data_IF_609526624167
#
_entry.id   IF_609526624167
#
_cell.length_a   1.000
_cell.length_b   1.000
_cell.length_c   1.000
_cell.angle_alpha   90.00
_cell.angle_beta   90.00
_cell.angle_gamma   90.00
#
_symmetry.space_group_name_H-M   'P 1'
#
loop_
_entity.id
_entity.type
_entity.pdbx_description
1 polymer ?
#
# COMPACT_ATOMS: atom_id res chain seq x y z
N UNK A 1 -4.84 12.77 36.65
CA UNK A 1 -4.14 12.82 35.05
C UNK A 1 -5.08 12.10 34.40
N UNK A 2 -6.36 12.70 33.33
CA UNK A 2 -6.74 11.95 32.24
C UNK A 2 -5.76 11.22 31.66
N UNK A 3 -6.14 10.16 30.92
CA UNK A 3 -5.02 9.43 29.92
C UNK A 3 -5.79 10.13 28.85
N UNK A 4 -4.96 11.14 28.36
CA UNK A 4 -5.50 11.62 26.87
C UNK A 4 -5.13 10.37 25.80
N UNK A 5 -6.21 9.76 25.33
CA UNK A 5 -6.32 8.96 24.14
C UNK A 5 -6.17 9.66 23.12
N UNK A 6 -5.94 8.80 22.09
CA UNK A 6 -6.00 9.41 20.33
C UNK A 6 -7.50 9.81 20.04
N UNK A 7 -7.49 10.91 19.61
CA UNK A 7 -8.42 11.71 19.02
C UNK A 7 -9.78 10.53 18.01
N UNK A 8 -10.82 10.51 18.31
CA UNK A 8 -11.54 9.41 17.59
C UNK A 8 -12.22 10.73 16.47
N UNK A 9 -11.53 10.90 15.77
CA UNK A 9 -12.26 12.03 14.79
C UNK A 9 -12.97 11.35 13.52
N UNK A 10 -12.83 10.31 12.94
CA UNK A 10 -13.18 9.92 11.83
C UNK A 10 -14.45 9.32 11.77
N UNK A 11 -15.33 9.89 10.41
CA UNK A 11 -16.77 9.28 10.71
C UNK A 11 -16.54 8.07 9.80
N UNK A 12 -17.74 7.34 9.73
CA UNK A 12 -18.07 6.00 9.34
C UNK A 12 -17.79 5.69 7.50
N UNK A 13 -18.24 6.93 7.28
CA UNK A 13 -17.96 7.16 5.45
C UNK A 13 -16.78 7.12 5.48
N UNK A 14 -15.43 8.04 6.53
CA UNK A 14 -14.03 8.52 6.44
C UNK A 14 -13.33 6.91 6.56
N UNK A 15 -13.72 6.08 7.18
CA UNK A 15 -13.47 4.65 7.51
C UNK A 15 -13.10 3.99 6.20
N UNK A 16 -14.68 3.77 5.83
CA UNK A 16 -14.74 2.97 4.80
C UNK A 16 -14.03 3.67 3.35
N UNK A 17 -14.19 4.99 2.83
CA UNK A 17 -13.05 5.46 1.77
C UNK A 17 -11.98 5.52 2.50
N UNK A 18 -10.70 5.85 3.19
CA UNK A 18 -9.67 5.20 3.34
C UNK A 18 -9.53 3.76 2.88
N UNK A 19 -10.11 3.00 3.69
CA UNK A 19 -10.29 1.77 3.60
C UNK A 19 -9.89 1.61 1.61
N UNK A 20 -11.34 2.16 1.25
CA UNK A 20 -10.88 1.91 0.00
C UNK A 20 -9.96 2.16 -1.28
N UNK A 21 -9.10 4.31 -0.44
CA UNK A 21 -8.64 5.05 -0.98
C UNK A 21 -7.48 5.05 -1.05
N UNK A 22 -7.41 4.66 0.34
CA UNK A 22 -5.51 4.31 0.69
C UNK A 22 -4.87 2.89 0.42
N UNK A 23 -5.68 2.24 -0.45
CA UNK A 23 -5.15 1.16 -1.09
C UNK A 23 -4.88 1.60 -2.40
N UNK A 24 -5.13 2.80 -3.00
CA UNK A 24 -5.28 2.75 -4.21
C UNK A 24 -4.02 3.74 -4.76
N UNK A 25 -3.11 3.60 -4.40
CA UNK A 25 -1.48 4.91 -4.38
C UNK A 25 -0.91 4.64 -6.19
N UNK A 26 0.36 5.73 -6.32
CA UNK A 26 0.92 5.65 -7.05
C UNK A 26 1.52 4.17 -7.63
N UNK A 27 1.70 3.24 -6.31
CA UNK A 27 2.20 1.95 -7.22
C UNK A 27 1.04 1.25 -8.20
N UNK A 28 0.02 1.66 -8.44
CA UNK A 28 -1.10 1.36 -9.11
C UNK A 28 -0.33 2.30 -10.47
N UNK A 29 -0.38 3.59 -10.73
CA UNK A 29 -0.36 4.49 -11.47
C UNK A 29 0.56 4.64 -12.53
N UNK A 30 1.92 5.20 -11.17
CA UNK A 30 3.49 5.12 -11.94
C UNK A 30 3.94 3.29 -11.57
N UNK A 31 3.77 3.09 -10.53
CA UNK A 31 4.61 1.45 -10.80
C UNK A 31 3.88 0.80 -11.84
N UNK A 32 3.21 0.82 -12.49
CA UNK A 32 2.60 -0.31 -13.57
C UNK A 32 3.49 0.31 -14.50
N UNK A 33 3.97 1.49 -15.23
CA UNK A 33 4.60 1.76 -16.09
C UNK A 33 5.87 0.82 -16.48
N UNK A 34 7.15 0.61 -15.33
CA UNK A 34 7.65 -0.36 -14.62
C UNK A 34 7.41 -1.93 -14.88
N UNK A 35 6.24 -2.10 -14.74
CA UNK A 35 5.93 -3.53 -15.04
C UNK A 35 5.09 -4.06 -16.26
N UNK A 36 4.46 -2.87 -16.66
CA UNK A 36 4.36 -2.96 -17.97
C UNK A 36 5.56 -3.37 -18.93
N UNK A 37 6.28 -2.17 -18.75
CA UNK A 37 7.39 -2.54 -19.58
C UNK A 37 8.50 -3.68 -19.43
N UNK A 38 8.38 -4.62 -18.12
CA UNK A 38 9.05 -5.70 -17.95
C UNK A 38 8.35 -6.60 -18.48
N UNK A 39 7.44 -7.05 -17.80
CA UNK A 39 6.06 -8.05 -18.47
C UNK A 39 5.45 -8.43 -19.01
N UNK A 40 5.28 -6.90 -20.14
CA UNK A 40 4.43 -6.67 -21.02
C UNK A 40 2.70 -7.34 -20.50
N UNK A 41 1.64 -7.73 -21.50
CA UNK A 41 0.39 -8.60 -21.17
C UNK A 41 0.57 -9.18 -20.17
N UNK A 42 1.38 -10.42 -19.64
CA UNK A 42 1.61 -11.22 -18.73
C UNK A 42 1.52 -10.00 -17.29
N UNK A 43 1.34 -9.29 -17.03
CA UNK A 43 1.49 -8.16 -15.99
C UNK A 43 -0.11 -8.40 -15.46
N UNK A 44 -0.90 -8.60 -16.19
CA UNK A 44 -2.27 -9.33 -15.60
C UNK A 44 -2.48 -10.05 -14.98
N UNK A 45 -1.51 -11.14 -14.99
CA UNK A 45 -1.44 -12.48 -14.65
C UNK A 45 -0.30 -11.95 -12.89
N UNK A 46 0.22 -10.95 -13.45
CA UNK A 46 0.58 -11.01 -12.16
C UNK A 46 -0.09 -9.73 -10.98
N UNK A 47 -0.48 -8.98 -11.81
CA UNK A 47 -1.76 -8.04 -10.43
C UNK A 47 -2.80 -9.48 -9.84
N UNK A 48 -3.20 -10.39 -10.88
CA UNK A 48 -4.70 -11.25 -10.41
C UNK A 48 -3.58 -12.13 -9.48
N UNK A 49 -2.69 -13.04 -9.60
CA UNK A 49 -1.96 -13.83 -8.45
C UNK A 49 -1.56 -12.79 -7.07
N UNK A 50 -1.12 -11.58 -7.11
CA UNK A 50 -0.85 -10.74 -6.25
C UNK A 50 -1.91 -10.24 -5.38
N UNK A 51 -3.34 -10.14 -5.80
CA UNK A 51 -4.56 -9.95 -5.89
C UNK A 51 -4.96 -10.96 -5.02
N UNK A 52 -5.26 -12.06 -5.76
CA UNK A 52 -5.32 -13.72 -4.99
C UNK A 52 -4.90 -14.07 -4.11
N UNK A 53 -3.29 -13.96 -3.78
CA UNK A 53 -2.50 -13.94 -2.18
C UNK A 53 -2.69 -12.76 -1.36
N UNK A 54 -3.26 -11.65 -1.62
CA UNK A 54 -3.50 -10.85 -0.55
C UNK A 54 -5.22 -11.01 -0.42
N UNK A 55 -5.73 -11.65 -1.24
CA UNK A 55 -7.12 -12.11 -0.68
C UNK A 55 -7.14 -12.71 0.77
N UNK A 56 -5.93 -13.96 0.15
CA UNK A 56 -5.69 -15.12 1.55
C UNK A 56 -5.53 -14.44 2.76
N UNK A 57 -4.34 -13.75 2.38
CA UNK A 57 -4.07 -12.45 3.40
C UNK A 57 -4.93 -11.87 4.18
N UNK A 58 -6.05 -11.15 3.51
CA UNK A 58 -7.26 -11.04 4.26
C UNK A 58 -8.21 -11.68 4.87
N UNK A 59 -8.23 -12.72 4.56
CA UNK A 59 -9.25 -13.90 5.47
C UNK A 59 -8.50 -14.40 6.80
N UNK A 60 -6.76 -14.19 6.08
CA UNK A 60 -6.34 -14.71 7.63
C UNK A 60 -6.71 -13.69 8.87
N UNK A 61 -6.36 -12.35 8.30
CA UNK A 61 -6.30 -11.44 8.94
C UNK A 61 -7.83 -11.02 9.42
N UNK A 62 -8.69 -11.20 8.77
CA UNK A 62 -10.46 -11.13 9.13
C UNK A 62 -10.35 -12.49 10.20
N UNK A 63 -10.24 -13.47 9.87
CA UNK A 63 -10.21 -14.71 11.16
C UNK A 63 -9.93 -14.34 11.79
N UNK A 64 -8.63 -14.08 12.27
CA UNK A 64 -8.06 -13.68 13.33
C UNK A 64 -8.66 -12.55 14.42
N UNK A 65 -8.81 -11.54 13.77
CA UNK A 65 -9.39 -10.65 13.80
C UNK A 65 -11.13 -10.47 14.16
N UNK A 66 -11.67 -11.87 13.70
CA UNK A 66 -12.87 -11.58 14.62
C UNK A 66 -13.51 -12.51 15.92
N UNK A 67 -12.40 -13.24 16.10
CA UNK A 67 -12.16 -14.03 17.23
C UNK A 67 -11.55 -13.32 18.29
N UNK A 68 -10.12 -12.69 17.53
CA UNK A 68 -9.84 -11.81 18.81
C UNK A 68 -9.58 -10.50 18.58
N UNK A 69 -10.21 -9.69 18.56
CA UNK A 69 -10.24 -8.07 17.93
C UNK A 69 -9.03 -7.59 19.06
N UNK A 70 -8.46 -6.83 18.47
CA UNK A 70 -6.87 -6.62 19.38
C UNK A 70 -6.80 -4.96 18.21
N UNK A 71 -6.55 -3.80 19.12
CA UNK A 71 -6.08 -3.02 18.76
C UNK A 71 -4.06 -3.40 18.26
N UNK A 72 -4.20 -2.46 17.00
CA UNK A 72 -2.65 -3.30 16.80
C UNK A 72 -1.96 -4.28 15.52
N UNK A 73 -3.44 -5.31 15.43
CA UNK A 73 -3.73 -6.20 14.36
C UNK A 73 -2.59 -6.99 14.10
N UNK A 74 -2.40 -7.37 12.94
CA UNK A 74 -0.92 -7.69 12.46
C UNK A 74 0.51 -8.09 13.66
N UNK A 75 0.98 -7.18 14.04
CA UNK A 75 1.72 -7.03 14.84
C UNK A 75 1.62 -7.48 16.32
N UNK A 76 0.77 -7.59 16.70
CA UNK A 76 -0.35 -7.97 18.13
C UNK A 76 -0.48 -9.33 17.61
N UNK A 77 -0.84 -10.00 16.80
CA UNK A 77 -0.61 -11.05 16.11
C UNK A 77 0.86 -11.76 15.93
N UNK A 78 1.30 -11.09 15.86
CA UNK A 78 3.27 -12.02 15.55
C UNK A 78 3.63 -12.04 16.84
N UNK A 79 3.31 -10.64 17.71
CA UNK A 79 3.56 -10.71 18.95
C UNK A 79 3.19 -12.25 19.63
N UNK A 80 1.79 -12.36 20.10
CA UNK A 80 1.36 -13.23 20.37
C UNK A 80 1.84 -14.91 20.13
N UNK A 81 1.48 -14.96 18.96
CA UNK A 81 1.41 -16.20 18.24
C UNK A 81 2.64 -16.38 17.96
N UNK A 82 4.16 -15.61 17.53
CA UNK A 82 4.80 -16.25 16.56
C UNK A 82 5.94 -15.67 17.70
N UNK A 83 6.71 -14.81 18.35
CA UNK A 83 7.73 -13.91 19.31
C UNK A 83 7.35 -12.54 19.62
N UNK A 84 8.00 -12.08 20.70
CA UNK A 84 7.50 -10.72 21.03
C UNK A 84 8.83 -10.12 20.59
N UNK A 85 10.30 -10.70 19.11
CA UNK A 85 11.14 -9.78 18.43
C UNK A 85 9.91 -10.28 16.98
N UNK A 86 9.40 -11.20 16.86
CA UNK A 86 8.26 -10.71 15.57
C UNK A 86 7.54 -9.78 15.98
N UNK A 87 6.82 -9.84 17.26
CA UNK A 87 5.39 -8.11 16.65
C UNK A 87 6.38 -7.42 16.45
N UNK A 88 7.58 -6.98 17.73
CA UNK A 88 8.44 -6.05 17.71
C UNK A 88 9.07 -5.54 15.80
N UNK A 89 9.05 -6.56 15.21
CA UNK A 89 9.93 -6.33 13.71
C UNK A 89 8.38 -6.21 13.10
N UNK A 90 7.48 -6.72 13.43
CA UNK A 90 6.43 -6.77 12.74
C UNK A 90 5.68 -5.09 12.18
N UNK A 91 6.20 -4.35 13.57
CA UNK A 91 5.89 -3.21 13.70
C UNK A 91 6.77 -1.80 12.80
N UNK A 92 7.99 -2.30 13.00
CA UNK A 92 8.86 -1.47 12.85
C UNK A 92 9.25 -1.67 11.45
N UNK A 93 8.63 -2.80 10.94
CA UNK A 93 8.83 -3.17 9.10
C UNK A 93 7.60 -2.40 8.25
N UNK A 94 6.17 -2.44 8.85
CA UNK A 94 5.50 -1.64 8.88
C UNK A 94 5.28 0.03 8.81
N UNK A 95 6.13 0.23 10.16
CA UNK A 95 6.50 1.96 9.99
C UNK A 95 7.48 1.74 9.19
N UNK A 96 8.26 1.56 8.63
CA UNK A 96 9.69 1.27 7.62
C UNK A 96 8.82 1.97 6.72
N UNK A 97 7.90 0.87 5.79
CA UNK A 97 7.23 0.64 4.66
C UNK A 97 6.54 1.90 4.81
N UNK A 98 5.37 2.80 5.81
CA UNK A 98 4.72 4.09 5.42
C UNK A 98 5.87 5.11 5.20
N UNK A 99 6.91 4.94 5.73
CA UNK A 99 7.73 6.42 5.55
C UNK A 99 8.80 6.35 4.38
N UNK A 100 8.68 4.66 3.56
CA UNK A 100 9.20 5.01 2.37
C UNK A 100 8.24 5.06 1.10
N UNK A 101 7.17 4.46 0.89
CA UNK A 101 5.97 4.95 0.38
C UNK A 101 5.75 6.55 0.75
N UNK A 102 5.98 6.99 1.97
CA UNK A 102 5.94 8.40 2.09
C UNK A 102 6.36 8.93 0.93
N UNK A 103 8.15 8.60 0.90
CA UNK A 103 9.32 9.15 0.37
C UNK A 103 8.82 9.41 -1.15
N UNK A 104 8.74 8.00 -1.55
CA UNK A 104 7.88 7.25 -2.72
C UNK A 104 7.10 8.61 -3.52
N UNK A 105 6.03 8.95 -2.76
CA UNK A 105 4.32 9.82 -2.96
C UNK A 105 5.19 11.23 -3.03
N UNK A 106 6.01 11.11 -2.90
CA UNK A 106 6.65 13.22 -2.87
C UNK A 106 7.49 13.12 -3.69
N UNK A 107 8.18 11.78 -4.18
CA UNK A 107 8.73 11.96 -5.60
C UNK A 107 7.73 12.04 -6.58
N UNK A 108 6.27 11.26 -6.91
CA UNK A 108 5.58 10.95 -7.97
C UNK A 108 4.84 12.38 -7.69
N UNK A 109 4.55 13.33 -6.38
CA UNK A 109 4.35 14.75 -6.60
C UNK A 109 5.14 15.32 -7.79
N UNK A 110 6.20 15.65 -7.08
CA UNK A 110 7.73 16.60 -8.44
C UNK A 110 7.23 16.09 -9.67
N UNK A 111 6.94 14.62 -10.02
CA UNK A 111 7.02 14.56 -11.60
C UNK A 111 5.64 14.51 -11.71
N UNK A 112 4.63 14.58 -11.37
CA UNK A 112 3.50 14.60 -12.09
C UNK A 112 3.59 16.17 -12.07
N UNK A 113 3.56 17.22 -11.28
CA UNK A 113 3.40 18.57 -11.31
C UNK A 113 4.19 19.19 -12.29
N UNK A 114 5.55 17.97 -12.96
CA UNK A 114 6.54 18.51 -14.22
C UNK A 114 5.66 18.64 -15.27
N UNK A 115 4.66 17.62 -15.16
CA UNK A 115 3.52 17.66 -16.57
C UNK A 115 2.77 18.61 -17.21
N UNK A 116 2.54 20.12 -16.45
CA UNK A 116 2.08 21.59 -15.95
C UNK A 116 3.03 22.35 -16.02
N UNK A 117 3.89 21.79 -15.42
CA UNK A 117 5.22 22.92 -15.07
C UNK A 117 6.74 21.90 -15.73
N UNK A 118 6.82 21.84 -16.55
CA UNK A 118 8.36 21.30 -16.80
C UNK A 118 9.45 21.98 -16.16
N UNK A 119 9.27 23.05 -16.32
CA UNK A 119 10.86 24.10 -15.81
C UNK A 119 10.49 24.54 -14.74
N UNK A 120 9.93 23.65 -13.81
CA UNK A 120 10.17 23.80 -12.26
C UNK A 120 10.77 22.66 -11.85
N UNK A 121 11.85 22.71 -11.23
CA UNK A 121 12.96 21.63 -10.78
C UNK A 121 11.79 20.69 -10.06
N UNK A 122 11.89 19.32 -9.70
CA UNK A 122 11.20 18.15 -9.15
C UNK A 122 10.89 18.32 -8.30
N UNK A 123 12.03 19.17 -6.90
CA UNK A 123 12.43 19.19 -5.66
C UNK A 123 10.77 20.11 -5.11
N UNK A 124 11.00 21.46 -5.83
CA UNK A 124 10.35 22.32 -5.36
C UNK A 124 8.46 21.82 -5.41
N UNK A 125 7.69 21.34 -6.16
CA UNK A 125 6.50 20.79 -5.99
C UNK A 125 6.43 19.64 -4.80
N UNK A 126 7.59 19.06 -4.85
CA UNK A 126 7.72 17.38 -4.11
C UNK A 126 7.62 18.27 -2.27
N UNK A 127 8.51 19.38 -2.36
CA UNK A 127 8.48 19.75 -1.12
C UNK A 127 6.89 20.73 -0.76
N UNK A 128 6.86 21.42 -1.60
CA UNK A 128 5.13 22.14 -1.76
C UNK A 128 3.78 21.05 -1.17
N UNK A 129 4.10 19.78 -1.87
CA UNK A 129 3.11 18.54 -1.56
C UNK A 129 3.76 18.54 0.50
N UNK A 130 4.37 17.71 0.20
CA UNK A 130 4.60 17.42 1.76
C UNK A 130 4.65 18.63 2.45
N UNK A 131 4.51 19.94 2.69
CA UNK A 131 4.38 20.95 3.47
C UNK A 131 2.37 20.85 3.58
N UNK A 132 2.10 21.36 2.44
CA UNK A 132 0.63 20.98 2.64
C UNK A 132 -0.42 20.07 3.71
N UNK A 133 0.60 18.62 2.90
CA UNK A 133 0.06 17.33 4.18
C UNK A 133 0.19 17.77 4.99
N UNK A 134 1.77 17.67 5.55
CA UNK A 134 2.20 18.09 6.93
C UNK A 134 1.36 19.08 7.42
N UNK A 135 0.98 20.48 6.83
CA UNK A 135 0.17 21.15 7.53
C UNK A 135 -1.29 20.92 8.22
N UNK A 136 -1.96 19.99 7.03
CA UNK A 136 -3.11 19.31 7.34
C UNK A 136 -2.87 18.46 8.70
N UNK A 137 -2.37 17.59 8.50
CA UNK A 137 -1.94 16.54 9.64
C UNK A 137 -1.91 17.04 10.93
N UNK A 138 -0.61 18.06 11.16
CA UNK A 138 -0.84 18.96 12.40
C UNK A 138 -1.50 19.54 12.92
N UNK A 139 -2.61 20.06 11.90
CA UNK A 139 -4.16 21.36 12.34
C UNK A 139 -4.77 20.02 13.38
N UNK A 140 -5.31 18.93 12.53
CA UNK A 140 -6.42 18.45 13.12
C UNK A 140 -6.50 17.01 12.36
N UNK A 141 -7.34 15.77 12.98
CA UNK A 141 -7.35 14.64 12.39
C UNK A 141 -8.45 14.95 11.67
N UNK A 142 -9.54 15.12 11.50
CA UNK A 142 -10.49 15.62 11.04
C UNK A 142 -10.29 16.07 9.52
N UNK A 143 -9.04 17.16 9.31
CA UNK A 143 -8.64 17.51 8.36
C UNK A 143 -8.05 16.04 6.94
N UNK A 144 -7.34 15.08 7.90
CA UNK A 144 -6.91 14.09 7.09
C UNK A 144 -7.77 13.36 6.21
N UNK A 145 -9.25 13.41 7.15
CA UNK A 145 -10.53 12.54 6.77
C UNK A 145 -11.04 13.06 5.82
N UNK A 146 -10.97 14.30 5.86
CA UNK A 146 -11.45 15.43 4.83
C UNK A 146 -10.80 14.95 3.62
N UNK A 147 -9.46 15.32 3.45
CA UNK A 147 -9.00 15.27 1.87
C UNK A 147 -8.88 13.87 1.68
N UNK A 148 -8.79 12.42 2.33
CA UNK A 148 -8.99 11.13 2.26
C UNK A 148 -10.40 10.73 1.41
N UNK A 149 -11.21 11.43 2.05
CA UNK A 149 -12.75 11.33 1.17
C UNK A 149 -12.76 11.86 0.37
N UNK A 150 -12.64 13.29 0.17
CA UNK A 150 -12.03 13.42 -1.13
C UNK A 150 -10.91 12.99 -2.82
N UNK A 151 -9.57 12.59 -2.10
CA UNK A 151 -8.52 12.17 -3.14
C UNK A 151 -9.23 10.42 -3.53
N UNK A 152 -10.05 9.71 -2.53
CA UNK A 152 -10.59 8.76 -2.40
C UNK A 152 -12.02 8.49 -4.05
N UNK A 153 -12.57 9.71 -3.55
CA UNK A 153 -13.57 9.86 -4.69
C UNK A 153 -13.17 10.12 -5.90
N UNK A 154 -11.97 11.44 -5.99
CA UNK A 154 -11.43 11.26 -7.56
C UNK A 154 -11.01 10.08 -8.15
N UNK A 155 -10.33 9.46 -7.40
CA UNK A 155 -9.52 8.07 -7.81
C UNK A 155 -10.79 7.15 -8.05
N UNK A 156 -11.60 6.96 -7.50
CA UNK A 156 -12.30 5.84 -7.95
C UNK A 156 -13.00 6.15 -9.17
N UNK A 157 -13.34 7.19 -8.79
CA UNK A 157 -14.21 7.83 -10.07
C UNK A 157 -13.59 7.76 -11.53
N UNK A 158 -12.17 8.14 -11.42
CA UNK A 158 -11.39 8.38 -12.66
C UNK A 158 -11.10 6.94 -13.16
N UNK A 159 -10.73 5.95 -12.56
CA UNK A 159 -10.11 4.05 -12.80
C UNK A 159 -11.84 3.60 -12.80
N UNK A 160 -12.86 4.00 -12.65
CA UNK A 160 -14.36 3.68 -13.40
C UNK A 160 -14.42 4.15 -14.75
N UNK A 161 -14.62 5.28 -14.80
CA UNK A 161 -14.64 6.41 -15.61
C UNK A 161 -13.60 5.41 -17.41
N UNK A 162 -12.07 5.09 -16.95
CA UNK A 162 -11.20 4.67 -17.44
C UNK A 162 -12.13 3.67 -17.91
N UNK A 163 -11.94 2.51 -17.05
CA UNK A 163 -12.90 0.85 -17.28
C UNK A 163 -13.43 1.57 -18.28
N UNK A 164 -14.67 2.17 -18.43
CA UNK A 164 -15.70 2.10 -19.10
C UNK A 164 -15.51 2.97 -20.64
N UNK A 165 -15.06 3.79 -20.86
CA UNK A 165 -14.28 4.43 -21.95
C UNK A 165 -13.63 3.59 -22.81
N UNK A 166 -12.54 2.81 -21.79
CA UNK A 166 -11.63 2.38 -22.72
C UNK A 166 -12.31 1.07 -23.01
N UNK A 167 -13.38 0.42 -21.96
CA UNK A 167 -13.38 -1.17 -22.65
C UNK A 167 -14.79 -0.58 -24.23
N UNK A 168 -15.60 0.33 -23.82
CA UNK A 168 -15.98 0.90 -25.11
C UNK A 168 -15.01 1.56 -26.48
N UNK A 169 -13.96 2.25 -26.60
CA UNK A 169 -12.89 1.83 -27.05
C UNK A 169 -12.67 0.65 -27.81
N UNK A 170 -11.70 -0.57 -27.11
CA UNK A 170 -11.85 -1.89 -27.08
C UNK A 170 -13.04 -2.59 -28.11
N UNK A 171 -14.41 -2.66 -27.68
CA UNK A 171 -14.76 -3.58 -28.45
C UNK A 171 -15.94 -2.69 -29.32
N UNK A 172 -16.45 -1.49 -29.31
CA UNK A 172 -17.10 -0.57 -29.52
C UNK A 172 -16.63 0.41 -30.91
N UNK A 173 -15.01 0.64 -30.66
CA UNK A 173 -14.51 1.48 -31.36
C UNK A 173 -14.85 3.00 -30.64
N UNK A 174 -15.45 3.18 -29.68
CA UNK A 174 -15.95 4.68 -29.56
C UNK A 174 -14.62 5.72 -29.54
N UNK A 175 -15.21 6.79 -30.10
CA UNK A 175 -13.99 8.11 -30.00
C UNK A 175 -12.85 7.38 -31.28
N UNK A 176 -13.42 6.16 -31.73
CA UNK A 176 -12.12 5.38 -33.09
C UNK A 176 -12.64 5.15 -33.85
N UNK A 177 -13.68 6.43 -34.63
CA UNK A 177 -14.42 6.30 -35.77
C UNK A 177 -15.47 4.98 -36.07
N UNK A 178 -15.37 4.71 -34.97
CA UNK A 178 -16.07 2.97 -34.79
C UNK A 178 -15.66 1.87 -34.86
N UNK A 179 -14.45 1.85 -35.40
CA UNK A 179 -13.39 0.79 -35.69
C UNK A 179 -13.10 0.53 -34.33
N UNK A 180 -13.48 -0.94 -33.56
CA UNK A 180 -12.81 -1.35 -32.49
C UNK A 180 -11.35 -1.41 -31.98
N UNK A 181 -10.24 -0.96 -31.33
CA UNK A 181 -9.26 -1.38 -31.22
C UNK A 181 -8.75 -2.95 -31.47
N UNK A 182 -9.88 -3.70 -30.21
CA UNK A 182 -9.50 -5.23 -30.66
C UNK A 182 -8.87 -5.72 -29.15
N UNK A 183 -8.08 -6.59 -29.17
CA UNK A 183 -7.59 -7.29 -28.31
C UNK A 183 -5.96 -7.49 -29.14
N UNK A 184 -5.89 -7.26 -29.99
CA UNK A 184 -4.30 -7.10 -30.81
C UNK A 184 -3.13 -6.81 -29.97
N UNK A 185 -2.90 -5.71 -29.48
CA UNK A 185 -1.63 -5.71 -28.56
C UNK A 185 -2.11 -6.36 -27.48
N UNK A 186 -2.17 -7.54 -27.22
CA UNK A 186 -1.73 -8.42 -26.10
C UNK A 186 -1.29 -9.01 -26.35
N UNK A 187 -1.07 -9.71 -28.01
CA UNK A 187 -0.17 -10.88 -28.56
C UNK A 187 0.63 -10.52 -30.06
N UNK A 188 0.13 -9.03 -29.94
CA UNK A 188 1.00 -8.41 -31.19
C UNK A 188 2.12 -7.75 -31.42
N UNK A 189 3.04 -7.71 -29.88
CA UNK A 189 3.84 -6.90 -29.59
C UNK A 189 4.92 -8.43 -28.45
N UNK A 190 5.23 -9.36 -29.73
CA UNK A 190 6.19 -10.71 -28.59
C UNK A 190 5.24 -11.24 -27.61
N UNK A 191 3.90 -11.53 -28.52
CA UNK A 191 3.00 -12.29 -27.46
C UNK A 191 2.63 -12.25 -26.04
N UNK A 192 1.98 -12.73 -25.53
CA UNK A 192 1.46 -12.26 -23.76
C UNK A 192 2.75 -12.34 -23.12
N UNK A 193 3.80 -13.11 -22.82
CA UNK A 193 4.80 -13.25 -22.00
C UNK A 193 5.97 -12.88 -22.72
N UNK A 194 6.16 -11.61 -23.45
CA UNK A 194 7.58 -10.96 -24.02
C UNK A 194 8.33 -10.95 -23.63
N UNK A 195 8.70 -10.34 -22.27
CA UNK A 195 9.76 -10.18 -20.73
C UNK A 195 9.77 -11.40 -20.70
N UNK A 196 9.08 -12.53 -20.91
CA UNK A 196 9.60 -14.21 -20.48
C UNK A 196 8.90 -14.23 -19.02
N UNK A 197 9.35 -15.60 -18.33
CA UNK A 197 9.07 -15.60 -16.81
C UNK A 197 9.74 -14.94 -16.09
N UNK A 198 11.03 -14.24 -16.73
CA UNK A 198 11.75 -13.27 -15.79
C UNK A 198 11.18 -11.73 -15.76
N UNK A 199 10.58 -11.36 -16.74
CA UNK A 199 9.83 -10.13 -17.10
C UNK A 199 8.72 -10.09 -15.77
N UNK A 200 7.90 -11.37 -15.90
CA UNK A 200 6.75 -11.53 -15.33
C UNK A 200 7.43 -12.04 -13.28
N UNK A 201 8.07 -12.16 -13.19
CA UNK A 201 9.01 -12.30 -11.77
C UNK A 201 9.24 -10.78 -11.35
N UNK A 202 10.06 -9.96 -12.56
CA UNK A 202 10.46 -8.54 -11.69
C UNK A 202 9.24 -7.73 -11.36
N UNK A 203 7.87 -8.03 -12.55
CA UNK A 203 6.75 -7.09 -12.07
C UNK A 203 6.12 -7.97 -10.88
N UNK A 204 6.03 -9.09 -10.58
CA UNK A 204 5.55 -9.07 -9.08
C UNK A 204 6.65 -8.68 -7.74
N UNK A 205 7.37 -7.88 -8.20
CA UNK A 205 7.95 -7.28 -7.11
C UNK A 205 7.22 -5.41 -6.58
N UNK A 206 6.78 -5.21 -8.11
CA UNK A 206 6.60 -4.08 -7.77
C UNK A 206 4.83 -3.82 -7.70
N UNK A 207 4.33 -5.08 -8.56
CA UNK A 207 2.57 -5.27 -8.43
C UNK A 207 2.19 -6.01 -6.79
N UNK A 208 3.23 -6.67 -6.06
CA UNK A 208 2.71 -7.05 -4.91
C UNK A 208 2.97 -5.89 -3.47
N UNK A 209 3.81 -4.84 -4.08
CA UNK A 209 3.68 -3.25 -3.37
C UNK A 209 2.81 -2.35 -3.51
N UNK A 210 2.44 -2.23 -5.03
CA UNK A 210 0.81 -1.84 -5.12
C UNK A 210 0.00 -2.22 -4.22
N UNK A 211 -0.26 -3.36 -3.49
CA UNK A 211 -1.34 -4.05 -2.56
C UNK A 211 -0.98 -3.65 -1.08
N UNK A 212 0.46 -3.10 -1.04
CA UNK A 212 0.40 -2.24 0.23
C UNK A 212 -1.00 -1.74 0.87
N UNK A 213 -0.90 -1.85 2.49
CA UNK A 213 -1.78 -0.37 2.99
C UNK A 213 -2.95 -1.47 3.10
N UNK A 214 -3.15 -2.13 2.51
CA UNK A 214 -4.73 -3.25 2.15
C UNK A 214 -5.31 -3.64 3.79
N UNK A 215 -4.00 -4.17 4.34
CA UNK A 215 -3.92 -4.28 6.10
C UNK A 215 -4.94 -3.26 7.01
N UNK A 216 -4.39 -1.91 6.83
CA UNK A 216 -5.37 -0.46 7.25
C UNK A 216 -6.73 -1.00 7.54
N UNK A 217 -7.46 -1.62 6.57
CA UNK A 217 -9.00 -2.38 7.04
C UNK A 217 -8.56 -3.33 8.20
N UNK A 218 -7.69 -3.54 8.37
CA UNK A 218 -7.79 -4.61 9.90
C UNK A 218 -7.66 -3.17 11.12
N UNK A 219 -6.99 -2.20 10.89
CA UNK A 219 -6.65 -1.42 11.66
C UNK A 219 -8.19 -0.46 11.83
N UNK A 220 -8.42 -0.14 10.91
CA UNK A 220 -9.45 0.96 10.87
C UNK A 220 -11.03 0.12 11.26
N UNK A 221 -11.15 -0.97 11.08
CA UNK A 221 -12.52 -2.12 11.14
C UNK A 221 -12.31 -2.20 12.62
N UNK A 222 -11.22 -2.62 13.24
CA UNK A 222 -11.05 -2.13 14.64
C UNK A 222 -11.22 -1.30 15.21
N UNK A 223 -11.84 -0.14 15.01
CA UNK A 223 -12.18 1.39 15.47
C UNK A 223 -13.86 1.39 15.51
N UNK A 224 -14.20 0.83 13.93
CA UNK A 224 -15.84 1.24 13.48
C UNK A 224 -17.04 0.68 14.95
N UNK A 225 -18.24 1.10 14.50
CA UNK A 225 -18.86 0.64 15.44
C UNK A 225 -19.46 -0.64 15.64
N UNK A 226 -19.47 -1.13 14.57
CA UNK A 226 -19.57 -2.92 14.56
C UNK A 226 -18.71 -3.56 13.98
N UNK A 227 -17.07 -3.72 14.85
CA UNK A 227 -16.07 -4.56 13.53
C UNK A 227 -16.05 -5.71 12.82
N UNK A 228 -16.70 -6.56 13.90
CA UNK A 228 -17.17 -7.96 12.61
C UNK A 228 -17.87 -7.67 11.36
N UNK A 229 -18.88 -7.00 11.66
CA UNK A 229 -19.93 -7.29 10.34
C UNK A 229 -18.60 -6.14 9.40
N UNK A 230 -18.51 -4.78 9.34
CA UNK A 230 -17.16 -4.14 9.07
C UNK A 230 -16.76 -4.74 8.21
N UNK A 231 -15.18 -5.36 8.97
CA UNK A 231 -14.31 -6.34 8.79
C UNK A 231 -14.69 -7.70 7.53
N UNK A 232 -15.92 -8.05 8.14
CA UNK A 232 -16.54 -9.11 7.38
C UNK A 232 -16.74 -8.48 5.85
N UNK A 233 -17.55 -7.13 5.62
CA UNK A 233 -17.89 -6.39 4.45
C UNK A 233 -16.65 -6.07 3.25
N UNK A 234 -15.13 -5.55 4.13
CA UNK A 234 -14.11 -4.79 3.98
C UNK A 234 -13.59 -5.86 2.99
N UNK A 235 -13.25 -6.86 3.68
CA UNK A 235 -13.03 -8.08 3.25
C UNK A 235 -13.76 -9.06 1.81
N UNK A 236 -14.65 -9.11 2.13
CA UNK A 236 -15.58 -9.30 0.81
C UNK A 236 -15.46 -8.23 -0.42
N UNK A 237 -15.26 -7.06 -0.06
CA UNK A 237 -15.34 -6.29 -1.05
C UNK A 237 -14.15 -6.06 -1.57
N UNK A 238 -13.05 -6.71 -1.07
CA UNK A 238 -11.81 -6.85 -1.54
C UNK A 238 -11.64 -6.77 -3.02
N UNK A 239 -11.59 -8.58 -3.11
CA UNK A 239 -11.69 -8.85 -4.50
C UNK A 239 -12.34 -8.20 -5.45
N UNK A 240 -13.54 -7.65 -5.33
CA UNK A 240 -13.87 -6.73 -6.34
C UNK A 240 -13.10 -5.21 -6.63
N UNK A 241 -12.50 -4.61 -5.93
CA UNK A 241 -11.74 -4.34 -5.83
C UNK A 241 -9.96 -4.19 -6.62
N UNK A 242 -9.91 -5.54 -6.30
CA UNK A 242 -8.62 -6.26 -6.75
C UNK A 242 -9.02 -5.91 -8.66
N UNK A 243 -10.20 -6.70 -9.06
CA UNK A 243 -10.65 -7.04 -10.10
C UNK A 243 -11.14 -5.78 -11.00
N UNK A 244 -11.32 -4.79 -10.36
CA UNK A 244 -11.84 -3.91 -11.09
C UNK A 244 -11.05 -2.60 -10.77
N UNK A 245 -10.17 -2.08 -10.05
CA UNK A 245 -8.94 -1.41 -10.19
C UNK A 245 -7.92 -1.79 -10.21
N UNK A 246 -7.19 -2.89 -9.94
CA UNK A 246 -6.25 -3.06 -10.82
C UNK A 246 -6.37 -3.93 -11.68
N UNK A 247 -6.82 -5.00 -11.63
CA UNK A 247 -6.78 -5.83 -12.94
C UNK A 247 -7.94 -5.13 -14.19
N UNK A 248 -8.23 -5.15 -14.02
CA UNK A 248 -9.47 -4.22 -15.02
C UNK A 248 -9.08 -2.90 -15.74
N UNK A 249 -8.19 -1.90 -14.77
CA UNK A 249 -7.91 -0.98 -15.03
C UNK A 249 -6.51 -1.41 -15.75
N UNK A 250 -5.24 -2.19 -15.24
CA UNK A 250 -3.88 -2.28 -16.70
C UNK A 250 -4.77 -3.39 -17.56
N UNK A 251 -5.93 -3.96 -17.64
CA UNK A 251 -6.33 -4.50 -19.07
C UNK A 251 -6.81 -3.58 -19.33
N UNK A 252 -7.51 -2.50 -19.51
CA UNK A 252 -7.84 -1.58 -20.71
C UNK A 252 -6.56 -0.85 -20.81
N UNK A 253 -5.47 -0.61 -20.26
CA UNK A 253 -4.02 -0.09 -20.91
C UNK A 253 -3.52 -0.86 -21.38
N UNK A 254 -2.97 -2.16 -21.02
CA UNK A 254 -2.13 -3.06 -22.51
C UNK A 254 -3.02 -3.63 -23.77
N UNK A 255 -4.20 -3.29 -23.23
CA UNK A 255 -5.09 -3.73 -24.30
C UNK A 255 -5.12 -2.41 -25.78
N UNK A 256 -5.51 -1.13 -25.13
CA UNK A 256 -5.53 0.19 -25.52
C UNK A 256 -4.09 0.24 -26.16
N UNK A 257 -2.70 0.28 -25.58
CA UNK A 257 -1.82 -0.08 -25.89
C UNK A 257 -0.53 -0.96 -26.41
N UNK A 258 0.39 -0.66 -27.45
CA UNK A 258 1.60 -1.11 -27.39
C UNK A 258 2.47 -1.49 -26.21
N UNK A 259 2.24 -2.63 -25.40
CA UNK A 259 3.58 -2.72 -23.89
C UNK A 259 4.24 -2.02 -24.30
N UNK A 260 5.25 -1.81 -25.01
CA UNK A 260 6.64 -1.52 -25.49
C UNK A 260 6.46 0.12 -25.51
N UNK A 261 5.79 0.88 -25.92
CA UNK A 261 5.37 2.24 -26.05
C UNK A 261 4.38 2.99 -24.40
N UNK A 262 4.43 2.06 -23.76
CA UNK A 262 3.71 2.21 -22.52
C UNK A 262 4.76 3.32 -21.69
N UNK A 263 4.75 4.47 -20.95
CA UNK A 263 5.49 4.85 -20.07
C UNK A 263 6.38 5.79 -20.96
N UNK A 264 6.76 5.71 -21.93
CA UNK A 264 7.64 6.74 -22.56
C UNK A 264 7.26 8.51 -22.37
N UNK A 265 6.27 8.55 -22.34
CA UNK A 265 5.70 10.08 -21.92
C UNK A 265 4.60 10.20 -20.49
N UNK A 266 4.93 9.92 -19.62
CA UNK A 266 4.38 10.06 -18.13
C UNK A 266 3.42 8.48 -17.70
N UNK A 267 2.35 8.92 -17.11
CA UNK A 267 1.54 7.67 -16.58
C UNK A 267 1.30 7.48 -17.53
N UNK A 268 0.71 5.46 -18.03
CA UNK A 268 -0.28 4.56 -18.34
C UNK A 268 -1.49 5.23 -18.85
N UNK A 269 -1.63 5.60 -17.53
CA UNK A 269 -3.30 5.65 -17.45
C UNK A 269 -4.01 7.42 -17.77
N UNK A 270 -2.73 8.40 -18.19
CA UNK A 270 -3.02 9.84 -18.85
C UNK A 270 -3.25 9.47 -20.04
N UNK A 271 -2.29 8.17 -21.00
CA UNK A 271 -2.41 8.04 -21.85
C UNK A 271 -3.76 7.47 -22.33
N UNK A 272 -4.30 6.68 -21.69
CA UNK A 272 -6.01 5.93 -21.90
C UNK A 272 -6.42 6.77 -22.29
N UNK A 273 -7.07 8.38 -21.90
CA UNK A 273 -7.47 9.43 -22.43
C UNK A 273 -7.33 10.23 -23.60
N UNK A 274 -5.49 10.57 -23.26
CA UNK A 274 -5.18 11.09 -24.92
C UNK A 274 -5.69 10.36 -26.33
N UNK A 275 -6.20 9.54 -25.98
CA UNK A 275 -6.44 8.58 -27.09
C UNK A 275 -7.60 8.74 -27.69
N UNK A 276 -8.63 9.19 -26.66
CA UNK A 276 -9.81 9.15 -27.31
C UNK A 276 -10.37 11.03 -27.85
N UNK A 277 -9.19 11.89 -27.88
CA UNK A 277 -9.15 12.96 -28.93
C UNK A 277 -9.68 14.10 -27.84
N UNK A 278 -9.92 14.22 -26.55
CA UNK A 278 -9.96 14.75 -25.57
C UNK A 278 -8.60 15.50 -24.84
N UNK A 279 -8.16 16.80 -25.66
CA UNK A 279 -6.95 17.66 -25.56
C UNK A 279 -7.15 17.92 -23.98
N UNK A 280 -7.92 17.51 -23.41
CA UNK A 280 -8.06 18.40 -21.52
C UNK A 280 -7.73 17.10 -20.80
N UNK A 281 -8.16 15.65 -21.65
CA UNK A 281 -8.06 15.11 -20.96
C UNK A 281 -6.72 14.60 -19.94
N UNK A 282 -6.08 14.37 -20.93
CA UNK A 282 -4.51 14.27 -20.31
C UNK A 282 -3.80 15.25 -19.17
N UNK A 283 -4.35 16.10 -19.31
CA UNK A 283 -4.25 17.14 -18.20
C UNK A 283 -5.19 16.66 -16.24
N UNK A 284 -6.55 16.01 -16.74
CA UNK A 284 -7.24 15.99 -16.00
C UNK A 284 -6.82 14.64 -15.37
N UNK A 285 -6.37 13.40 -16.03
CA UNK A 285 -5.80 12.07 -15.58
C UNK A 285 -4.49 12.68 -14.48
N UNK A 286 -3.61 13.32 -14.82
CA UNK A 286 -2.59 13.61 -14.59
C UNK A 286 -2.54 14.44 -12.97
N UNK A 287 -3.78 15.02 -13.03
CA UNK A 287 -4.29 15.33 -11.92
C UNK A 287 -4.90 14.72 -10.86
N UNK A 288 -5.96 13.71 -11.36
CA UNK A 288 -6.14 12.65 -10.54
C UNK A 288 -5.06 11.63 -10.23
N UNK A 289 -3.94 11.24 -10.78
CA UNK A 289 -3.02 11.04 -10.19
C UNK A 289 -2.40 11.75 -9.24
N UNK A 290 -1.96 13.16 -9.13
CA UNK A 290 -1.29 13.67 -8.33
C UNK A 290 -2.15 13.91 -6.95
N UNK A 291 -3.27 13.61 -7.02
CA UNK A 291 -3.97 13.59 -5.86
C UNK A 291 -4.06 12.17 -5.26
N UNK A 292 -3.97 11.01 -6.21
CA UNK A 292 -3.73 10.09 -5.74
C UNK A 292 -2.16 10.18 -5.04
N UNK A 293 -0.92 10.77 -5.38
CA UNK A 293 0.25 10.83 -4.53
C UNK A 293 0.27 11.61 -3.21
N UNK A 294 -0.86 12.70 -3.60
CA UNK A 294 -0.60 13.61 -2.30
C UNK A 294 -1.73 12.76 -1.41
N UNK A 295 -2.35 11.66 -1.29
CA UNK A 295 -3.51 11.05 -0.95
C UNK A 295 -2.32 9.86 0.08
N UNK A 296 -1.42 8.96 -0.89
CA UNK A 296 -0.76 7.90 -0.58
C UNK A 296 0.39 8.92 0.82
N UNK A 297 1.09 9.94 0.30
CA UNK A 297 1.93 10.72 1.34
C UNK A 297 0.81 10.95 2.47
N UNK A 298 -0.12 11.45 2.54
CA UNK A 298 -0.95 12.10 3.68
C UNK A 298 -1.80 10.64 4.63
N UNK A 299 -1.46 9.13 4.06
CA UNK A 299 -1.68 8.29 4.44
C UNK A 299 -0.58 7.26 5.47
N UNK A 300 0.62 7.68 4.52
CA UNK A 300 2.15 7.87 5.11
C UNK A 300 2.58 8.52 6.41
N UNK A 301 2.48 9.72 6.20
CA UNK A 301 2.30 10.87 7.12
C UNK A 301 1.73 10.25 8.70
N UNK A 302 0.05 10.01 8.45
CA UNK A 302 -0.86 9.53 9.40
C UNK A 302 -0.54 8.36 9.85
N UNK A 303 -0.31 6.91 9.75
CA UNK A 303 -0.49 5.74 9.55
C UNK A 303 2.11 5.88 10.58
N UNK A 304 2.95 6.08 9.90
CA UNK A 304 3.70 6.06 10.10
C UNK A 304 3.57 6.85 11.78
N UNK A 305 3.37 8.38 11.74
CA UNK A 305 3.13 8.82 12.88
C UNK A 305 2.46 8.04 14.33
N UNK A 306 1.16 7.40 13.67
CA UNK A 306 0.13 6.50 14.64
C UNK A 306 1.10 5.22 15.40
N UNK A 307 1.54 4.63 14.41
CA UNK A 307 2.37 3.60 14.90
C UNK A 307 3.80 3.66 15.56
N UNK A 308 4.62 4.79 15.32
CA UNK A 308 5.46 5.12 16.84
C UNK A 308 5.21 5.72 17.78
N UNK A 309 3.74 5.90 17.74
CA UNK A 309 3.18 6.69 18.75
C UNK A 309 2.72 4.96 19.47
N UNK A 310 2.09 4.07 19.31
CA UNK A 310 2.10 2.53 19.60
C UNK A 310 3.01 1.93 19.88
N UNK A 311 4.17 2.11 19.10
CA UNK A 311 5.19 1.67 19.50
C UNK A 311 5.79 2.30 20.81
N UNK A 312 5.75 3.56 20.81
CA UNK A 312 6.53 4.13 22.35
C UNK A 312 5.49 3.48 23.64
N UNK A 313 4.64 3.97 23.15
CA UNK A 313 3.07 3.34 24.17
C UNK A 313 3.82 2.13 24.91
N UNK A 314 4.02 1.01 23.62
CA UNK A 314 4.70 -0.09 24.27
C UNK A 314 5.55 -0.11 24.87
N UNK A 315 6.60 0.83 25.32
CA UNK A 315 7.58 0.88 24.96
C UNK A 315 8.98 0.16 24.32
N UNK A 316 8.65 0.16 23.25
CA UNK A 316 9.04 -0.56 21.96
C UNK A 316 9.39 0.80 20.98
N UNK A 317 9.74 2.11 21.30
CA UNK A 317 10.55 3.19 20.97
C UNK A 317 10.33 4.15 21.90
N UNK A 318 11.68 5.19 22.06
CA UNK A 318 11.49 6.47 23.13
C UNK A 318 10.29 7.17 23.10
N UNK A 319 9.92 7.36 24.55
CA UNK A 319 9.20 8.09 25.30
C UNK A 319 8.63 8.92 24.73
N UNK A 320 9.50 10.03 24.11
CA UNK A 320 8.78 11.27 23.68
C UNK A 320 7.81 11.06 22.37
N UNK A 321 8.02 10.11 21.78
CA UNK A 321 7.00 9.56 20.69
C UNK A 321 5.35 9.53 21.80
N UNK A 322 5.44 9.47 22.86
CA UNK A 322 3.95 9.28 23.81
C UNK A 322 3.15 10.51 23.76
N UNK A 323 3.97 11.82 23.38
CA UNK A 323 3.10 12.79 23.62
C UNK A 323 1.95 13.42 22.93
N UNK A 324 1.09 13.69 23.45
CA UNK A 324 0.17 14.04 22.51
C UNK A 324 -0.11 15.25 22.46
N UNK A 325 -0.48 16.10 21.40
CA UNK A 325 -0.96 17.64 21.12
C UNK A 325 -2.20 17.94 21.92
N UNK A 326 -2.86 19.19 21.92
CA UNK A 326 -4.34 19.37 22.64
C UNK A 326 -5.22 18.55 21.93
N UNK A 327 -5.34 18.25 20.54
CA UNK A 327 -5.61 17.82 19.87
C UNK A 327 -6.06 16.31 19.73
N UNK A 328 -5.28 15.73 20.43
CA UNK A 328 -5.32 14.55 20.72
C UNK A 328 -4.05 13.25 19.65
N UNK A 329 -2.88 14.47 18.99
CA UNK A 329 -2.58 14.24 17.98
C UNK A 329 -0.90 13.74 18.30
N UNK A 330 -0.06 12.94 17.93
CA UNK A 330 1.32 12.19 18.09
C UNK A 330 1.97 13.41 17.50
N UNK A 331 2.41 14.17 18.12
CA UNK A 331 2.98 15.67 16.84
C UNK A 331 4.89 15.28 17.05
N UNK A 332 4.81 14.35 18.28
CA UNK A 332 6.64 14.28 17.49
C UNK A 332 6.59 13.39 16.71
N UNK A 333 5.68 12.57 16.81
CA UNK A 333 5.59 11.51 15.74
C UNK A 333 5.62 11.26 14.51
N UNK A 334 4.63 12.38 14.38
CA UNK A 334 4.32 13.47 12.80
C UNK A 334 5.39 13.56 12.55
N UNK A 335 5.98 14.94 13.27
CA UNK A 335 7.32 15.64 12.99
C UNK A 335 8.65 14.74 12.83
N UNK A 336 8.95 13.93 13.12
CA UNK A 336 9.85 13.12 12.81
C UNK A 336 9.46 12.37 11.63
N UNK A 337 8.00 11.73 11.66
CA UNK A 337 8.06 11.28 9.70
C UNK A 337 8.16 12.20 8.83
N UNK A 338 7.69 13.72 8.99
CA UNK A 338 7.62 14.55 7.83
C UNK A 338 8.99 14.89 7.87
N UNK A 339 10.19 15.11 8.85
CA UNK A 339 11.18 15.33 8.96
C UNK A 339 12.33 13.80 7.89
N UNK A 340 11.80 13.19 8.44
CA UNK A 340 12.40 12.22 7.19
C UNK A 340 11.69 12.09 5.54
N UNK A 341 10.67 11.98 5.50
CA UNK A 341 9.98 12.45 4.09
C UNK A 341 10.19 13.05 3.36
N UNK A 342 10.93 14.58 4.21
CA UNK A 342 12.04 15.65 3.70
C UNK A 342 13.28 15.49 2.93
N UNK A 343 13.74 14.21 3.71
CA UNK A 343 14.80 13.29 2.08
C UNK A 343 14.81 13.15 1.35
N UNK A 344 13.39 12.70 1.43
CA UNK A 344 12.76 12.50 -0.43
C UNK A 344 12.88 13.49 -1.21
N UNK A 345 12.49 14.90 -0.49
CA UNK A 345 12.36 16.03 -1.33
C UNK A 345 13.95 16.51 -1.46
N UNK A 346 15.20 15.62 -0.59
CA UNK A 346 16.61 16.11 -0.65
C UNK A 346 16.75 15.13 -1.79
N UNK A 347 16.37 14.02 -1.98
CA UNK A 347 16.78 13.07 -3.27
C UNK A 347 16.29 13.60 -4.22
N UNK A 348 15.46 13.92 -4.29
CA UNK A 348 14.58 14.63 -5.65
C UNK A 348 15.52 16.13 -6.00
N UNK A 349 16.26 16.64 -5.43
CA UNK A 349 16.88 17.62 -5.55
C UNK A 349 18.31 17.46 -6.07
N UNK A 350 18.98 16.05 -5.56
CA UNK A 350 20.16 15.44 -5.68
C UNK A 350 20.35 14.60 -7.24
N UNK A 351 18.72 13.98 -7.22
CA UNK A 351 18.85 13.11 -7.88
C UNK A 351 17.54 13.21 -8.60
N UNK A 352 16.86 14.02 -9.37
CA UNK A 352 16.08 13.88 -10.46
C UNK A 352 15.72 13.37 -11.48
N UNK A 353 16.12 12.02 -11.27
CA UNK A 353 15.68 10.84 -11.89
C UNK A 353 14.27 10.51 -11.89
N UNK A 354 13.66 10.04 -13.04
CA UNK A 354 12.54 8.92 -12.77
C UNK A 354 12.54 7.58 -11.94
N UNK A 355 13.68 7.16 -12.01
CA UNK A 355 13.69 5.68 -11.56
C UNK A 355 13.88 6.33 -10.07
N UNK A 356 13.91 7.55 -9.26
CA UNK A 356 13.82 7.75 -7.75
C UNK A 356 12.73 7.33 -7.10
N UNK A 357 11.33 6.89 -7.87
CA UNK A 357 10.25 6.66 -7.25
C UNK A 357 10.47 4.83 -7.41
N UNK A 358 10.87 4.48 -8.37
CA UNK A 358 11.09 3.18 -8.43
C UNK A 358 12.23 2.45 -6.92
N UNK A 359 13.41 3.27 -7.15
CA UNK A 359 14.20 2.78 -5.69
C UNK A 359 13.65 2.90 -4.52
N UNK A 360 13.18 4.22 -4.46
CA UNK A 360 12.34 4.55 -3.17
C UNK A 360 11.30 3.32 -2.86
N UNK A 361 10.36 3.22 -3.67
CA UNK A 361 9.06 2.45 -3.70
C UNK A 361 9.79 1.10 -3.45
N UNK A 362 10.55 0.47 -4.25
CA UNK A 362 10.93 -1.10 -3.94
C UNK A 362 11.38 -1.41 -2.96
N UNK A 363 11.93 -0.02 -1.97
CA UNK A 363 12.46 -0.27 -0.73
C UNK A 363 11.47 -0.88 0.40
N UNK A 364 10.41 -0.49 0.17
CA UNK A 364 9.04 -0.56 1.24
C UNK A 364 8.97 -2.28 1.37
N UNK A 365 9.41 -2.71 -0.09
CA UNK A 365 8.37 -4.07 -0.47
C UNK A 365 8.99 -5.16 0.73
N UNK A 366 10.13 -5.39 1.04
CA UNK A 366 10.74 -6.64 1.84
C UNK A 366 9.91 -6.54 3.71
N UNK A 367 10.03 -4.85 3.86
CA UNK A 367 9.45 -4.73 5.09
C UNK A 367 8.46 -4.85 5.18
N UNK A 368 7.55 -3.77 4.06
CA UNK A 368 6.40 -4.23 3.61
C UNK A 368 5.54 -5.74 3.49
N UNK A 369 6.12 -6.84 3.04
CA UNK A 369 6.16 -7.87 3.40
C UNK A 369 6.07 -9.00 4.52
N UNK A 370 6.56 -8.67 5.40
CA UNK A 370 6.76 -8.75 7.03
C UNK A 370 5.22 -9.01 7.73
N UNK A 371 4.68 -8.09 7.66
CA UNK A 371 3.13 -8.08 8.31
C UNK A 371 2.36 -9.33 7.79
N UNK A 372 2.67 -9.92 6.17
CA UNK A 372 1.99 -10.58 5.58
C UNK A 372 2.58 -12.24 6.29
N UNK A 373 3.48 -12.54 6.04
CA UNK A 373 4.47 -13.24 6.75
C UNK A 373 4.06 -13.66 8.36
N UNK A 374 4.14 -12.42 8.66
CA UNK A 374 3.80 -12.97 10.24
C UNK A 374 1.92 -13.32 10.22
N UNK A 375 1.14 -12.66 9.39
CA UNK A 375 -0.09 -13.24 9.10
C UNK A 375 -0.38 -14.95 9.06
N UNK A 376 0.25 -15.09 7.97
CA UNK A 376 0.81 -16.48 7.47
C UNK A 376 1.14 -17.39 8.60
N UNK A 377 2.23 -16.90 8.99
CA UNK A 377 2.76 -17.94 10.67
C UNK A 377 1.83 -17.76 11.77
N UNK A 378 1.43 -16.55 12.19
CA UNK A 378 0.55 -16.55 13.63
C UNK A 378 -0.57 -17.61 13.71
N UNK A 379 -1.01 -17.55 11.88
CA UNK A 379 -2.38 -18.95 11.80
C UNK A 379 -1.93 -19.84 12.18
N UNK A 380 -0.85 -20.26 12.05
CA UNK A 380 -0.47 -21.98 12.25
C UNK A 380 -0.76 -22.08 14.08
N UNK A 381 -0.22 -21.12 14.90
CA UNK A 381 -0.52 -21.26 16.73
C UNK A 381 -1.50 -20.78 16.74
N UNK A 382 -2.79 -19.55 16.15
CA UNK A 382 -3.81 -19.71 16.30
C UNK A 382 -5.19 -20.67 15.98
N UNK A 383 -4.89 -21.16 14.62
CA UNK A 383 -5.66 -22.09 14.58
C UNK A 383 -5.24 -23.27 16.02
N UNK A 384 -4.22 -24.02 16.08
CA UNK A 384 -3.97 -24.67 17.21
C UNK A 384 -4.21 -24.51 18.48
N UNK A 385 -4.45 -22.88 18.88
CA UNK A 385 -5.03 -22.65 19.82
C UNK A 385 -6.35 -22.23 20.08
N UNK A 386 -7.04 -22.19 19.01
CA UNK A 386 -8.62 -21.88 18.96
C UNK A 386 -9.56 -22.73 18.28
N UNK A 387 -8.58 -24.24 17.93
CA UNK A 387 -9.02 -25.47 17.18
C UNK A 387 -10.54 -25.76 17.34
N UNK A 388 -10.83 -26.07 19.18
CA UNK A 388 -11.82 -26.18 19.15
C UNK A 388 -13.11 -25.19 19.32
N UNK A 389 -12.87 -24.11 19.16
CA UNK A 389 -13.46 -22.92 18.92
C UNK A 389 -14.13 -22.71 17.60
N UNK A 390 -13.38 -23.29 16.68
CA UNK A 390 -13.55 -22.54 15.15
C UNK A 390 -14.38 -23.46 14.85
N UNK A 391 -14.88 -24.64 15.14
CA UNK A 391 -16.39 -25.10 14.58
C UNK A 391 -17.48 -23.89 14.87
N UNK A 392 -17.32 -23.22 15.46
CA UNK A 392 -18.47 -22.12 15.45
C UNK A 392 -18.10 -20.88 14.92
N UNK A 393 -16.99 -20.72 14.10
CA UNK A 393 -16.30 -19.51 13.57
C UNK A 393 -17.23 -19.09 12.17
N UNK A 394 -17.93 -18.19 12.61
CA UNK A 394 -18.50 -17.58 11.33
C UNK A 394 -17.60 -17.10 10.29
N UNK A 395 -17.07 -16.80 10.33
CA UNK A 395 -15.74 -16.40 9.32
C UNK A 395 -14.70 -16.89 9.02
N UNK A 396 -14.35 -18.21 8.37
CA UNK A 396 -12.95 -18.78 8.04
C UNK A 396 -11.94 -18.52 7.50
N UNK A 397 -10.97 -18.57 7.30
CA UNK A 397 -10.07 -18.23 6.25
C UNK A 397 -10.02 -19.77 5.33
N UNK A 398 -10.60 -19.57 4.01
CA UNK A 398 -10.77 -21.18 2.93
C UNK A 398 -9.37 -21.75 3.12
N UNK A 399 -9.01 -22.87 2.60
CA UNK A 399 -8.28 -23.62 2.85
C UNK A 399 -6.90 -23.83 3.46
N UNK A 400 -7.39 -23.64 4.71
CA UNK A 400 -6.39 -23.72 5.56
C UNK A 400 -5.88 -25.39 5.75
N UNK A 401 -4.42 -25.36 6.26
CA UNK A 401 -3.58 -24.77 5.34
C UNK A 401 -2.61 -24.46 4.48
N UNK A 402 -3.01 -24.90 3.14
CA UNK A 402 -2.71 -24.50 1.83
C UNK A 402 -2.37 -23.61 1.69
N UNK A 403 -3.75 -22.38 2.14
CA UNK A 403 -3.30 -20.75 1.78
C UNK A 403 -2.47 -20.39 2.23
N UNK A 404 -1.89 -20.73 3.71
CA UNK A 404 -0.65 -20.34 4.15
C UNK A 404 0.88 -20.60 3.79
N UNK A 405 0.80 -21.61 2.67
CA UNK A 405 1.95 -21.89 2.06
C UNK A 405 1.46 -21.52 0.97
N UNK A 406 0.50 -20.91 0.40
CA UNK A 406 1.01 -20.13 -0.61
C UNK A 406 1.41 -18.93 -0.61
N UNK A 407 0.99 -18.37 0.25
CA UNK A 407 1.32 -16.97 1.00
C UNK A 407 2.58 -16.87 0.81
N UNK A 408 3.40 -18.09 1.70
CA UNK A 408 4.99 -17.72 1.79
C UNK A 408 5.80 -18.09 1.08
N UNK A 409 5.32 -18.80 -0.11
CA UNK A 409 6.16 -19.38 -1.13
C UNK A 409 5.94 -18.08 -2.12
N UNK A 410 4.81 -17.12 -2.25
CA UNK A 410 4.29 -16.28 -2.88
C UNK A 410 5.93 -15.03 -2.64
N UNK A 411 5.45 -14.88 -1.57
CA UNK A 411 6.25 -13.81 -0.83
C UNK A 411 7.99 -13.95 -0.84
N UNK A 412 8.02 -15.48 -0.87
CA UNK A 412 9.45 -15.81 -1.44
C UNK A 412 10.12 -15.55 -2.42
N UNK A 413 9.02 -16.10 -3.66
CA UNK A 413 8.90 -15.41 -4.91
C UNK A 413 9.53 -14.27 -5.46
N UNK A 414 8.79 -13.34 -4.26
CA UNK A 414 9.27 -12.16 -4.43
C UNK A 414 10.25 -10.92 -4.26
N UNK A 415 10.74 -11.87 -2.99
CA UNK A 415 12.22 -11.65 -2.77
C UNK A 415 13.07 -12.26 -3.92
N UNK A 416 13.10 -13.18 -4.50
CA UNK A 416 13.89 -14.12 -5.33
C UNK A 416 13.59 -12.96 -6.38
N UNK A 417 12.73 -13.03 -7.08
CA UNK A 417 12.27 -11.36 -8.32
C UNK A 417 13.37 -10.32 -7.95
N UNK A 418 13.38 -9.55 -6.85
CA UNK A 418 13.89 -9.07 -6.11
C UNK A 418 15.56 -8.81 -6.37
N UNK A 419 16.04 -10.11 -6.08
CA UNK A 419 17.51 -10.19 -5.88
C UNK A 419 17.92 -10.55 -7.36
N UNK A 420 17.64 -10.66 -8.38
CA UNK A 420 17.57 -10.38 -9.86
C UNK A 420 17.40 -9.66 -10.55
N UNK A 421 16.41 -8.82 -10.51
CA UNK A 421 15.71 -7.49 -10.55
C UNK A 421 16.81 -6.22 -10.41
N UNK A 422 17.71 -5.53 -11.32
CA UNK A 422 18.99 -4.92 -11.17
C UNK A 422 18.30 -3.82 -10.24
N UNK A 423 16.67 -3.18 -10.59
CA UNK A 423 16.32 -1.76 -10.30
C UNK A 423 15.52 -2.43 -8.53
N UNK A 424 15.49 -3.62 -8.27
CA UNK A 424 15.06 -3.74 -7.11
C UNK A 424 15.96 -4.52 -6.33
N UNK A 425 17.19 -4.75 -6.43
CA UNK A 425 18.55 -5.36 -5.52
C UNK A 425 18.86 -4.56 -4.81
N UNK A 426 19.10 -3.24 -4.96
CA UNK A 426 19.95 -2.50 -3.75
C UNK A 426 18.41 -1.77 -2.63
N UNK A 427 17.29 -1.38 -3.58
CA UNK A 427 16.04 -1.60 -2.59
C UNK A 427 15.39 -2.68 -0.89
N UNK A 428 15.89 -3.87 -1.74
CA UNK A 428 15.83 -5.07 -0.95
C UNK A 428 16.87 -5.10 0.07
N UNK A 429 18.33 -4.81 -0.56
CA UNK A 429 19.17 -4.63 0.29
C UNK A 429 18.67 -3.61 1.54
N UNK A 430 18.57 -2.43 1.46
CA UNK A 430 18.08 -1.29 2.76
C UNK A 430 16.68 -1.82 3.29
N UNK A 431 15.94 -2.01 2.24
CA UNK A 431 14.89 -2.83 3.64
C UNK A 431 15.17 -3.75 4.47
N UNK A 432 16.34 -5.05 3.91
CA UNK A 432 16.99 -6.07 4.70
C UNK A 432 17.81 -5.53 5.66
N UNK A 433 18.90 -4.12 5.55
CA UNK A 433 19.37 -3.62 6.58
C UNK A 433 18.73 -3.11 7.51
N UNK A 434 17.85 -2.04 7.23
CA UNK A 434 16.69 -1.59 7.95
C UNK A 434 16.21 -2.49 9.24
N UNK A 435 15.84 -4.09 8.58
CA UNK A 435 15.38 -4.80 9.18
C UNK A 435 16.34 -5.84 10.44
N UNK A 436 18.06 -6.02 9.93
CA UNK A 436 18.78 -5.99 10.84
C UNK A 436 19.44 -4.66 12.02
N UNK A 437 19.00 -3.54 11.52
CA UNK A 437 19.18 -2.57 12.65
C UNK A 437 18.07 -2.72 13.65
N UNK A 438 17.00 -3.01 13.55
CA UNK A 438 15.83 -3.12 14.17
C UNK A 438 16.44 -4.40 14.89
N UNK A 439 16.22 -5.84 14.38
CA UNK A 439 16.66 -6.92 15.01
C UNK A 439 18.11 -6.41 16.33
N UNK A 440 18.82 -5.58 15.58
CA UNK A 440 19.82 -5.27 17.08
C UNK A 440 19.57 -4.62 17.89
N UNK A 441 18.69 -3.14 17.55
CA UNK A 441 18.31 -2.85 18.54
C UNK A 441 17.46 -3.22 19.70
N UNK A 442 16.43 -3.91 19.40
CA UNK A 442 15.52 -4.92 19.91
C UNK A 442 16.92 -5.82 21.10
N UNK A 443 18.04 -6.33 20.51
CA UNK A 443 18.53 -6.57 21.75
C UNK A 443 19.29 -5.80 22.74
N UNK A 444 19.99 -5.18 22.10
CA UNK A 444 20.56 -3.86 22.46
C UNK A 444 20.20 -3.11 23.44
N UNK A 445 18.74 -2.62 23.39
CA UNK A 445 18.00 -1.73 24.08
C UNK A 445 17.18 -2.76 25.00
N UNK A 446 16.98 -3.91 25.07
CA UNK A 446 16.71 -4.98 26.18
C UNK A 446 14.86 -5.02 25.90
N UNK A 447 14.69 -4.74 24.62
CA UNK A 447 12.93 -4.39 24.47
C UNK A 447 12.38 -5.46 24.89
N UNK A 448 12.93 -7.09 24.48
CA UNK A 448 12.01 -8.10 25.26
C UNK A 448 11.58 -8.01 26.66
N UNK A 449 12.93 -7.23 27.30
CA UNK A 449 12.32 -7.61 29.20
C UNK A 449 11.66 -6.60 29.28
N UNK A 450 11.17 -5.66 28.76
CA UNK A 450 10.14 -4.04 28.57
C UNK A 450 8.85 -4.71 28.41
N UNK A 451 8.79 -5.65 27.65
CA UNK A 451 7.46 -5.94 27.31
C UNK A 451 6.53 -6.60 28.06
N UNK A 452 5.44 -5.75 28.93
CA UNK A 452 4.42 -6.29 29.98
C UNK A 452 3.70 -7.65 28.85
N UNK A 453 3.89 -8.68 29.63
CA UNK A 453 3.65 -9.60 29.32
C UNK A 453 1.91 -9.38 29.56
N UNK A 454 0.97 -9.50 28.49
CA UNK A 454 -0.32 -9.15 28.97
C UNK A 454 -0.80 -11.38 28.69
N UNK A 455 -0.38 -11.46 29.64
CA UNK A 455 -0.90 -13.12 30.15
C UNK A 455 -2.04 -13.17 30.49
N UNK A 456 -2.67 -13.92 29.92
CA UNK A 456 -4.09 -14.00 30.34
C UNK A 456 -5.29 -13.29 30.61
N UNK A 457 -5.88 -12.68 30.00
CA UNK A 457 -7.83 -11.80 30.59
C UNK A 457 -8.69 -12.25 30.13
N UNK A 458 -8.02 -13.74 29.86
CA UNK A 458 -9.34 -14.68 28.83
C UNK A 458 -9.80 -16.08 30.02
N UNK A 459 -9.19 -16.10 30.90
CA UNK A 459 -9.61 -16.75 31.82
C UNK A 459 -11.05 -16.13 32.74
N UNK A 460 -12.12 -15.71 32.36
CA UNK A 460 -13.11 -15.86 32.77
C UNK A 460 -14.23 -16.28 32.16
#
# INVERSE_FOLDING_TARGET
MESKQLSRGLKPRHVELIALGGTIGVGLFMGSASTIKWAGPSVLLAYLLAGIVIFFVMRIMGEMLIQEPVTGSFATFAHKYISPLAGFLTAWSYWFLWVTVGMAEVTAIGIYVGYWFPDIPQWIPALAGVLIIAAANLAAVKFYGEFEFWFAMIKVTAIVAMIVIGTGLIFFGWGNGGQAIGLSNLFSHGGFFPGGLKGFLFALCIVTAAYQGVEMVGITAGEAENPKYTLRKAIKNIVWRILIFYVGAIFVIVTLYPWNEVGETGSPFVLTFAKVGIVAAAGIINFVVLTAAMSGCNSGIYSAGRMLYTLAENGQAPAFFKKLSKGGVPRNSIIVTISLLLIGVVLNYLMPDSKLFLYIYSASVLPGMVPWFALAFSQFRFRKRWGNEMGDHNFTSKWFPISNYIIIVYLVLVIIGMCFNPDTRLPLLVGATFMAIVVIGYFLFGIGKKQRIEQDSTRQ
#
